data_IF_109627457896
#
_entry.id   IF_109627457896
#
_cell.length_a   1.000
_cell.length_b   1.000
_cell.length_c   1.000
_cell.angle_alpha   90.00
_cell.angle_beta   90.00
_cell.angle_gamma   90.00
#
_symmetry.space_group_name_H-M   'P 1'
#
loop_
_entity.id
_entity.type
_entity.pdbx_description
1 polymer ?
#
# COMPACT_ATOMS: atom_id res chain seq x y z
N UNK A 1 52.20 54.58 -28.46
CA UNK A 1 52.54 53.19 -27.40
C UNK A 1 52.60 53.97 -26.00
N UNK A 2 51.26 53.76 -25.23
CA UNK A 2 51.13 53.67 -24.06
C UNK A 2 49.31 54.16 -23.58
N UNK A 3 48.46 54.74 -24.24
CA UNK A 3 46.98 54.62 -24.00
C UNK A 3 46.38 52.95 -23.83
N UNK A 4 46.97 51.75 -24.78
CA UNK A 4 45.96 50.81 -24.53
C UNK A 4 46.25 50.26 -23.84
N UNK A 5 47.45 50.04 -22.73
CA UNK A 5 47.73 49.18 -21.54
C UNK A 5 46.77 49.50 -20.33
N UNK A 6 46.29 50.76 -20.53
CA UNK A 6 45.66 51.04 -19.11
C UNK A 6 43.99 50.75 -18.80
N UNK A 7 43.58 50.47 -20.29
CA UNK A 7 42.57 49.75 -20.44
C UNK A 7 42.09 48.31 -20.32
N UNK A 8 43.38 47.42 -20.72
CA UNK A 8 43.01 46.09 -20.79
C UNK A 8 43.83 45.27 -19.28
N UNK A 9 44.12 46.31 -18.29
CA UNK A 9 44.84 46.01 -17.12
C UNK A 9 43.28 46.38 -16.01
N UNK A 10 42.71 47.37 -16.75
CA UNK A 10 41.46 48.06 -15.86
C UNK A 10 40.28 46.86 -16.38
N UNK A 11 40.03 46.34 -17.53
CA UNK A 11 39.23 45.16 -17.84
C UNK A 11 39.43 43.86 -17.12
N UNK A 12 40.83 43.76 -16.67
CA UNK A 12 40.95 42.20 -15.79
C UNK A 12 40.48 42.62 -14.38
N UNK A 13 41.34 43.08 -13.52
CA UNK A 13 40.46 43.98 -12.40
C UNK A 13 39.30 44.11 -11.50
N UNK A 14 38.51 44.24 -12.66
CA UNK A 14 37.14 44.54 -12.95
C UNK A 14 36.14 43.07 -13.03
N UNK A 15 36.53 41.98 -13.92
CA UNK A 15 36.40 40.48 -14.07
C UNK A 15 37.13 40.03 -12.51
N UNK A 16 38.02 40.20 -12.39
CA UNK A 16 38.23 39.62 -10.37
C UNK A 16 37.93 39.90 -10.15
N UNK A 17 37.40 41.14 -9.53
CA UNK A 17 36.46 41.84 -8.59
C UNK A 17 35.39 41.05 -8.94
N UNK A 18 34.57 40.56 -9.68
CA UNK A 18 33.29 39.93 -9.95
C UNK A 18 33.62 38.84 -10.15
N UNK A 19 34.15 38.10 -10.31
CA UNK A 19 34.67 36.81 -9.20
C UNK A 19 34.82 36.63 -7.95
N UNK A 20 35.17 37.31 -7.20
CA UNK A 20 35.53 37.34 -6.08
C UNK A 20 34.07 38.10 -5.38
N UNK A 21 33.06 38.86 -5.79
CA UNK A 21 32.25 39.25 -5.33
C UNK A 21 31.22 37.99 -5.37
N UNK A 22 31.57 36.78 -5.69
CA UNK A 22 30.45 35.40 -6.32
C UNK A 22 30.86 34.02 -5.23
N UNK A 23 31.58 34.65 -4.39
CA UNK A 23 32.23 33.60 -3.35
C UNK A 23 31.40 33.79 -1.66
N UNK A 24 31.24 34.70 -1.87
CA UNK A 24 30.56 34.95 -0.28
C UNK A 24 29.44 35.66 -0.19
N UNK A 25 28.30 34.83 -0.40
CA UNK A 25 27.06 34.86 0.37
C UNK A 25 25.73 34.02 0.22
N UNK A 26 25.69 32.94 0.46
CA UNK A 26 24.38 32.25 1.43
C UNK A 26 25.28 31.20 2.40
N UNK A 27 25.63 31.88 3.52
CA UNK A 27 25.25 30.70 4.73
C UNK A 27 23.91 30.62 5.33
N UNK A 28 23.09 29.48 4.34
CA UNK A 28 21.88 29.44 4.50
C UNK A 28 22.13 28.39 5.57
N UNK A 29 22.16 28.46 6.90
CA UNK A 29 21.97 27.16 8.08
C UNK A 29 20.98 26.22 7.16
N UNK A 30 22.19 25.10 6.85
CA UNK A 30 20.90 24.15 6.45
C UNK A 30 20.39 23.46 7.62
N UNK A 31 18.94 23.19 8.02
CA UNK A 31 18.48 22.64 8.33
C UNK A 31 18.49 21.22 7.75
N UNK A 32 18.97 20.18 8.77
CA UNK A 32 19.21 18.92 7.87
C UNK A 32 17.97 18.32 7.77
N UNK A 33 17.80 18.10 6.44
CA UNK A 33 16.14 16.81 5.97
C UNK A 33 16.36 16.13 7.45
N UNK A 34 15.23 16.14 7.72
CA UNK A 34 15.01 15.33 8.73
C UNK A 34 14.41 14.25 7.29
N UNK A 35 15.30 13.54 7.16
CA UNK A 35 14.62 12.05 6.65
C UNK A 35 13.88 11.28 7.09
N UNK A 36 12.15 11.09 6.99
CA UNK A 36 11.51 10.29 7.27
C UNK A 36 12.43 8.44 7.47
N UNK A 37 12.85 8.26 8.08
CA UNK A 37 13.62 7.02 8.43
C UNK A 37 12.73 6.00 8.04
N UNK A 38 12.19 5.41 6.79
CA UNK A 38 11.85 4.46 6.11
C UNK A 38 12.88 3.52 6.10
N UNK A 39 13.40 2.99 7.04
CA UNK A 39 14.90 2.60 7.09
C UNK A 39 14.86 1.00 6.09
N UNK A 40 14.55 1.29 5.02
CA UNK A 40 14.88 -0.15 3.98
C UNK A 40 15.58 -1.05 4.48
N UNK A 41 15.47 -2.29 5.11
CA UNK A 41 16.59 -3.38 5.88
C UNK A 41 16.55 -4.23 4.00
N UNK A 42 17.60 -3.97 3.51
CA UNK A 42 18.18 -4.74 2.62
C UNK A 42 19.77 -5.07 2.79
N UNK A 43 19.78 -6.24 3.36
CA UNK A 43 21.07 -6.80 3.14
C UNK A 43 22.04 -6.63 4.92
N UNK A 44 21.19 -7.43 5.67
CA UNK A 44 22.02 -8.17 7.16
C UNK A 44 21.84 -9.40 7.42
N UNK A 45 22.54 -10.26 7.55
CA UNK A 45 22.56 -11.45 7.74
C UNK A 45 21.94 -11.82 9.32
N UNK A 46 22.08 -10.76 10.28
CA UNK A 46 21.27 -10.54 11.68
C UNK A 46 19.97 -10.30 11.60
N UNK A 47 18.92 -11.82 12.45
CA UNK A 47 17.99 -11.21 12.82
C UNK A 47 17.70 -9.42 13.26
N UNK A 48 16.73 -9.09 12.36
CA UNK A 48 16.24 -7.52 12.59
C UNK A 48 15.65 -7.68 13.59
N UNK A 49 15.94 -6.58 15.13
CA UNK A 49 15.24 -6.86 15.86
C UNK A 49 14.19 -5.62 16.75
N UNK A 50 12.89 -5.78 17.01
CA UNK A 50 12.43 -4.21 17.25
C UNK A 50 12.36 -3.65 18.29
N UNK A 51 11.99 -2.48 18.73
CA UNK A 51 12.08 -1.89 19.89
C UNK A 51 12.15 -2.28 21.17
N UNK A 52 11.74 -3.43 21.26
CA UNK A 52 11.48 -4.17 22.12
C UNK A 52 12.57 -5.39 22.20
N UNK A 53 13.51 -5.53 21.81
CA UNK A 53 14.58 -6.69 21.59
C UNK A 53 14.13 -7.73 21.15
N UNK A 54 12.79 -8.31 20.64
CA UNK A 54 12.09 -9.32 19.40
C UNK A 54 12.70 -9.52 17.98
N UNK A 55 12.99 -10.80 17.47
CA UNK A 55 13.30 -10.90 16.32
C UNK A 55 11.75 -10.58 15.16
N UNK A 56 12.31 -9.70 14.24
CA UNK A 56 11.06 -9.12 13.55
C UNK A 56 10.69 -10.59 12.57
N UNK A 57 9.56 -11.19 12.53
CA UNK A 57 8.92 -11.74 12.35
C UNK A 57 9.04 -11.15 10.48
N UNK A 58 7.98 -12.29 9.92
CA UNK A 58 7.83 -12.05 8.51
C UNK A 58 6.70 -10.67 8.15
N UNK A 59 6.53 -10.03 7.55
CA UNK A 59 5.77 -8.97 6.82
C UNK A 59 5.11 -9.45 5.70
N UNK A 60 3.50 -9.79 6.15
CA UNK A 60 2.44 -10.28 5.20
C UNK A 60 1.45 -9.42 4.76
N UNK A 61 0.88 -9.13 3.16
CA UNK A 61 0.02 -8.06 3.04
C UNK A 61 -1.10 -9.40 2.34
N UNK A 62 -2.43 -8.68 2.54
CA UNK A 62 -3.60 -8.52 1.71
C UNK A 62 -4.09 -7.62 1.18
N UNK A 63 -4.46 -7.33 -0.12
CA UNK A 63 -4.73 -6.48 -1.01
C UNK A 63 -6.00 -6.95 -1.96
N UNK A 64 -6.92 -6.15 -1.75
CA UNK A 64 -8.36 -6.98 -2.07
C UNK A 64 -9.00 -5.66 -2.75
N UNK A 65 -9.64 -5.55 -3.80
CA UNK A 65 -10.25 -5.04 -4.66
C UNK A 65 -11.72 -5.73 -4.96
N UNK A 66 -12.72 -5.03 -4.35
CA UNK A 66 -13.90 -5.76 -4.12
C UNK A 66 -14.60 -5.49 -5.15
N UNK A 67 -14.70 -5.22 -6.28
CA UNK A 67 -15.72 -5.17 -7.35
C UNK A 67 -14.65 -5.07 -8.54
N UNK A 68 -15.85 -5.59 -9.49
CA UNK A 68 -15.60 -5.27 -11.08
C UNK A 68 -16.38 -4.61 -12.06
N UNK A 69 -16.04 -4.95 -13.25
CA UNK A 69 -16.49 -3.97 -14.51
C UNK A 69 -15.46 -2.84 -14.36
N UNK A 70 -15.25 -2.31 -15.71
CA UNK A 70 -14.53 -1.19 -16.14
C UNK A 70 -14.69 -0.02 -15.38
N UNK A 71 -15.96 0.56 -15.22
CA UNK A 71 -16.76 1.31 -14.45
C UNK A 71 -16.16 1.55 -12.87
N UNK A 72 -15.62 0.31 -12.35
CA UNK A 72 -14.72 -0.04 -11.23
C UNK A 72 -13.25 0.31 -11.26
N UNK A 73 -12.80 0.12 -12.75
CA UNK A 73 -11.45 0.74 -13.03
C UNK A 73 -10.18 1.01 -11.36
N UNK A 74 -10.34 1.95 -11.23
CA UNK A 74 -9.93 2.48 -9.73
C UNK A 74 -9.64 1.22 -8.80
N UNK A 75 -10.34 0.41 -8.20
CA UNK A 75 -10.74 -0.04 -7.11
C UNK A 75 -9.24 -1.21 -7.14
N UNK A 76 -9.35 -1.76 -8.77
CA UNK A 76 -7.84 -2.97 -9.04
C UNK A 76 -7.23 -2.38 -9.37
N UNK A 77 -6.87 -0.30 -9.90
CA UNK A 77 -5.88 -0.03 -10.24
C UNK A 77 -4.37 0.03 -8.77
N UNK A 78 -5.57 0.81 -7.78
CA UNK A 78 -5.38 1.00 -6.00
C UNK A 78 -4.48 -0.47 -5.68
N UNK A 79 -4.99 -1.69 -6.14
CA UNK A 79 -4.69 -3.03 -5.53
C UNK A 79 -3.37 -3.43 -6.21
N UNK A 80 -3.14 -2.83 -7.16
CA UNK A 80 -1.85 -3.17 -8.13
C UNK A 80 -1.07 -2.43 -8.00
N UNK A 81 -1.81 -1.16 -7.92
CA UNK A 81 -0.62 -0.07 -6.98
C UNK A 81 0.13 -0.05 -5.64
N UNK A 82 -0.70 -0.82 -4.67
CA UNK A 82 -0.14 -1.08 -3.42
C UNK A 82 0.78 -2.26 -3.27
N UNK A 83 0.24 -3.54 -4.49
CA UNK A 83 1.13 -4.27 -4.72
C UNK A 83 2.55 -3.92 -5.33
N UNK A 84 2.66 -3.02 -5.78
CA UNK A 84 4.09 -2.57 -7.03
C UNK A 84 4.92 -1.47 -5.40
N UNK A 85 4.26 -0.93 -4.38
CA UNK A 85 4.75 -0.42 -3.23
C UNK A 85 5.34 -1.02 -2.35
N UNK A 86 4.98 -2.34 -2.03
CA UNK A 86 5.00 -3.60 -0.92
C UNK A 86 6.20 -4.46 -1.61
N UNK A 87 6.07 -4.71 -2.73
CA UNK A 87 6.94 -5.02 -3.89
C UNK A 87 8.56 -4.60 -3.46
N UNK A 88 8.18 -3.18 -3.66
CA UNK A 88 9.51 -1.67 -3.53
C UNK A 88 10.27 -2.26 -2.40
N UNK A 89 9.13 -1.84 -1.43
CA UNK A 89 9.23 -2.20 0.05
C UNK A 89 9.95 -3.53 0.67
N UNK A 90 10.26 -4.22 -0.19
CA UNK A 90 11.08 -5.87 0.20
C UNK A 90 9.70 -6.44 0.75
N UNK A 91 8.55 -6.81 0.52
CA UNK A 91 7.97 -7.71 0.74
C UNK A 91 7.92 -8.71 -0.10
N UNK A 92 8.39 -9.80 0.21
CA UNK A 92 8.25 -10.67 -0.75
C UNK A 92 7.03 -11.41 -1.10
N UNK A 93 6.91 -11.77 -2.43
CA UNK A 93 5.52 -12.03 -3.27
C UNK A 93 4.49 -13.26 -2.68
N UNK A 94 5.49 -14.63 -2.03
CA UNK A 94 5.11 -15.36 -1.42
C UNK A 94 4.14 -15.14 0.09
N UNK A 95 4.62 -13.66 0.35
CA UNK A 95 3.81 -13.03 1.45
C UNK A 95 2.67 -12.15 0.85
N UNK A 96 2.47 -11.92 -0.07
CA UNK A 96 1.55 -10.98 -0.73
C UNK A 96 0.42 -11.75 -1.31
N UNK A 97 -0.93 -11.98 -0.91
CA UNK A 97 -2.03 -12.38 -1.58
C UNK A 97 -3.29 -11.15 -2.15
N UNK A 98 -3.22 -11.41 -3.41
CA UNK A 98 -3.94 -10.75 -4.08
C UNK A 98 -4.93 -11.44 -4.49
N UNK A 99 -6.48 -10.29 -4.08
CA UNK A 99 -7.70 -10.06 -4.36
C UNK A 99 -8.05 -9.42 -5.24
N UNK A 100 -8.21 -9.74 -6.66
CA UNK A 100 -8.69 -8.69 -7.51
C UNK A 100 -9.75 -9.62 -8.84
N UNK A 101 -10.78 -9.00 -9.58
CA UNK A 101 -11.54 -9.77 -9.79
C UNK A 101 -10.24 -10.36 -12.00
N UNK A 102 -9.87 -9.09 -12.02
CA UNK A 102 -9.27 -8.95 -13.19
C UNK A 102 -9.42 -9.40 -14.83
N UNK A 103 -10.86 -8.67 -14.57
CA UNK A 103 -11.01 -7.71 -15.59
C UNK A 103 -11.17 -6.89 -16.48
N UNK A 104 -9.87 -5.73 -15.85
CA UNK A 104 -9.45 -4.33 -15.90
C UNK A 104 -7.95 -4.49 -17.58
N UNK A 105 -7.30 -5.10 -17.14
CA UNK A 105 -6.14 -5.17 -18.55
C UNK A 105 -6.36 -5.36 -19.49
N UNK A 106 -7.33 -6.04 -19.53
CA UNK A 106 -8.21 -6.96 -21.28
C UNK A 106 -9.27 -6.60 -21.27
N UNK A 107 -9.88 -5.50 -20.54
CA UNK A 107 -11.02 -5.07 -21.29
C UNK A 107 -10.80 -4.50 -22.06
N UNK A 108 -12.53 -4.72 -23.23
CA UNK A 108 -12.85 -4.10 -24.59
C UNK A 108 -12.27 -2.09 -24.50
N UNK A 109 -13.03 -1.94 -23.11
CA UNK A 109 -12.98 -0.78 -23.11
C UNK A 109 -11.36 0.24 -22.48
N UNK A 110 -10.65 -0.56 -22.36
CA UNK A 110 -9.31 -0.60 -21.78
C UNK A 110 -8.70 0.37 -23.02
N UNK A 111 -8.25 1.53 -23.57
CA UNK A 111 -7.71 2.21 -24.56
C UNK A 111 -5.78 1.77 -24.51
N UNK A 112 -5.48 0.52 -23.46
CA UNK A 112 -4.62 0.84 -23.10
C UNK A 112 -4.34 -0.81 -23.24
N UNK A 113 -4.76 -1.80 -23.79
CA UNK A 113 -4.54 -3.29 -23.22
C UNK A 113 -3.55 -3.91 -22.89
N UNK A 114 -3.42 -4.60 -21.41
CA UNK A 114 -2.58 -4.96 -20.76
C UNK A 114 -1.82 -4.10 -19.58
N UNK A 115 -2.56 -3.00 -19.59
CA UNK A 115 -1.82 -1.89 -18.82
C UNK A 115 -2.99 -1.53 -17.71
N UNK A 116 -2.66 -1.45 -16.66
CA UNK A 116 -2.95 -0.67 -15.56
C UNK A 116 -2.83 0.68 -15.45
N UNK A 117 -2.49 1.44 -15.28
CA UNK A 117 -1.97 3.15 -14.11
C UNK A 117 -3.32 3.21 -12.97
N UNK A 118 -2.87 4.05 -12.22
CA UNK A 118 -3.12 4.40 -11.11
C UNK A 118 -2.90 5.84 -10.87
N UNK A 119 -2.23 6.53 -11.95
CA UNK A 119 -2.18 8.18 -12.10
C UNK A 119 -1.90 8.71 -13.54
N UNK A 120 -2.50 9.84 -13.71
CA UNK A 120 -2.53 10.66 -15.00
C UNK A 120 -1.45 10.37 -15.59
N UNK A 121 -0.29 10.44 -15.08
CA UNK A 121 1.32 10.24 -15.46
C UNK A 121 1.76 9.14 -14.90
N UNK A 122 1.41 8.08 -14.64
CA UNK A 122 1.93 7.10 -14.39
C UNK A 122 2.55 5.83 -14.95
N UNK A 123 3.06 4.88 -14.10
CA UNK A 123 3.56 3.83 -14.40
C UNK A 123 2.48 2.60 -15.02
N UNK A 124 2.62 1.46 -15.75
CA UNK A 124 1.73 0.38 -15.51
C UNK A 124 2.08 0.29 -14.02
N UNK A 125 1.14 -0.17 -13.23
CA UNK A 125 0.87 -0.96 -12.24
C UNK A 125 0.67 -2.31 -11.82
N UNK A 126 -0.12 -2.65 -13.28
CA UNK A 126 -0.58 -4.45 -13.36
C UNK A 126 0.70 -5.28 -13.61
N UNK A 127 1.78 -5.08 -14.15
CA UNK A 127 2.64 -5.86 -14.27
C UNK A 127 2.90 -6.81 -13.13
N UNK A 128 3.35 -7.82 -13.15
CA UNK A 128 3.59 -8.60 -11.85
C UNK A 128 3.14 -8.85 -11.04
N UNK A 129 1.59 -8.41 -10.98
CA UNK A 129 0.85 -7.97 -10.21
C UNK A 129 0.20 -9.70 -9.98
N UNK A 130 0.17 -10.65 -8.46
CA UNK A 130 -0.09 -12.34 -8.67
C UNK A 130 -1.62 -12.33 -9.01
N UNK A 131 -1.76 -13.26 -9.04
CA UNK A 131 -2.98 -13.25 -9.73
C UNK A 131 -3.79 -14.69 -8.55
N UNK A 132 -3.60 -14.34 -7.22
CA UNK A 132 -4.05 -15.54 -6.26
C UNK A 132 -5.18 -15.57 -6.05
N UNK A 133 -6.49 -14.82 -6.35
CA UNK A 133 -7.72 -14.82 -6.38
C UNK A 133 -8.39 -14.16 -7.12
N UNK A 134 -8.65 -14.44 -8.56
CA UNK A 134 -9.19 -13.72 -9.31
C UNK A 134 -10.97 -13.98 -9.83
N UNK A 135 -11.78 -13.37 -10.57
CA UNK A 135 -12.87 -13.85 -11.16
C UNK A 135 -14.11 -14.02 -9.90
N UNK A 136 -14.80 -15.39 -9.92
CA UNK A 136 -15.69 -15.74 -8.93
C UNK A 136 -15.04 -16.09 -7.50
N UNK A 137 -13.32 -16.09 -7.61
CA UNK A 137 -12.83 -16.54 -6.52
C UNK A 137 -12.68 -15.32 -5.38
N UNK A 138 -12.75 -14.28 -5.69
CA UNK A 138 -12.75 -12.99 -5.12
C UNK A 138 -14.10 -13.10 -4.24
N UNK A 139 -14.21 -13.69 -2.90
CA UNK A 139 -15.41 -13.68 -2.19
C UNK A 139 -15.00 -13.93 -1.16
N UNK A 140 -15.91 -13.95 0.24
CA UNK A 140 -15.71 -13.57 1.38
C UNK A 140 -15.65 -15.11 2.22
N UNK A 141 -15.67 -15.64 1.67
CA UNK A 141 -15.06 -17.62 1.69
C UNK A 141 -13.75 -17.88 2.00
N UNK A 142 -13.47 -17.28 0.49
CA UNK A 142 -11.65 -16.95 0.25
C UNK A 142 -10.77 -16.42 1.39
N UNK A 143 -11.49 -14.82 1.35
CA UNK A 143 -11.12 -13.76 1.88
C UNK A 143 -10.56 -14.04 3.26
N UNK A 144 -11.79 -14.65 4.24
CA UNK A 144 -12.10 -15.42 5.32
C UNK A 144 -11.25 -16.10 5.66
N UNK A 145 -10.93 -17.32 4.48
CA UNK A 145 -9.97 -18.49 4.44
C UNK A 145 -8.41 -17.91 4.68
N UNK A 146 -8.24 -17.11 3.68
CA UNK A 146 -7.14 -16.47 3.36
C UNK A 146 -6.75 -15.81 4.74
N UNK A 147 -6.87 -15.14 5.39
CA UNK A 147 -6.33 -13.97 7.02
C UNK A 147 -6.66 -14.90 7.99
N UNK A 148 -7.60 -16.31 8.23
CA UNK A 148 -7.13 -17.37 9.46
C UNK A 148 -6.30 -18.10 8.70
N UNK A 149 -5.30 -18.58 7.70
CA UNK A 149 -4.17 -18.83 7.00
C UNK A 149 -4.85 -20.29 6.78
N UNK A 150 -6.39 -20.29 6.63
CA UNK A 150 -6.81 -21.94 6.33
C UNK A 150 -6.94 -22.62 5.06
N UNK A 151 -5.74 -22.97 4.68
CA UNK A 151 -5.62 -23.42 3.20
C UNK A 151 -6.39 -24.45 2.85
N UNK A 152 -7.25 -25.63 3.45
CA UNK A 152 -8.11 -26.17 3.33
C UNK A 152 -9.58 -25.63 3.21
N UNK A 153 -9.95 -24.52 4.01
CA UNK A 153 -11.44 -23.70 3.21
C UNK A 153 -11.53 -23.01 2.31
N UNK A 154 -9.90 -22.58 1.50
CA UNK A 154 -10.05 -21.66 0.22
C UNK A 154 -10.26 -23.10 -1.19
N UNK A 155 -11.52 -22.23 -1.39
CA UNK A 155 -11.93 -22.52 -2.95
C UNK A 155 -11.63 -21.85 -3.87
N UNK A 156 -10.64 -22.96 -4.69
CA UNK A 156 -10.18 -22.28 -5.96
C UNK A 156 -9.23 -20.97 -5.98
N UNK A 157 -8.59 -20.65 -6.68
CA UNK A 157 -7.22 -19.27 -6.48
C UNK A 157 -6.03 -20.39 -6.58
N UNK A 158 -4.43 -19.55 -6.24
CA UNK A 158 -3.44 -20.29 -6.17
C UNK A 158 -3.19 -21.12 -5.03
N UNK A 159 -4.11 -21.01 -3.80
CA UNK A 159 -4.35 -21.14 -2.69
C UNK A 159 -3.07 -20.84 -1.68
N UNK A 160 -2.35 -19.64 -2.17
CA UNK A 160 -2.02 -18.92 -1.01
C UNK A 160 -2.88 -17.42 0.18
N UNK A 161 -2.48 -18.24 1.42
CA UNK A 161 -2.83 -17.82 2.25
C UNK A 161 -2.33 -17.15 3.32
N UNK A 162 -2.25 -16.20 4.30
CA UNK A 162 -1.22 -15.85 5.29
C UNK A 162 -1.38 -16.97 6.36
N UNK A 163 -0.44 -17.52 6.26
CA UNK A 163 -0.16 -18.86 7.12
C UNK A 163 1.49 -17.99 8.16
N UNK A 164 0.99 -16.77 8.74
CA UNK A 164 1.54 -16.37 9.61
C UNK A 164 2.17 -16.65 11.07
N UNK A 165 3.42 -16.16 11.60
CA UNK A 165 3.55 -16.81 12.84
C UNK A 165 3.78 -15.79 14.06
N UNK A 166 3.82 -15.79 15.22
CA UNK A 166 3.16 -14.73 16.46
C UNK A 166 4.07 -13.31 16.10
N UNK A 167 5.21 -13.14 15.52
CA UNK A 167 6.24 -12.59 15.44
C UNK A 167 5.79 -11.63 14.49
N UNK A 168 5.17 -12.26 12.92
CA UNK A 168 4.84 -11.68 12.01
C UNK A 168 4.08 -10.64 11.96
N UNK A 169 3.95 -9.49 10.60
CA UNK A 169 2.69 -8.35 10.95
C UNK A 169 2.25 -8.37 9.80
N UNK A 170 0.93 -8.37 9.51
CA UNK A 170 0.26 -7.88 8.72
C UNK A 170 -0.39 -7.09 7.89
N UNK A 171 -0.09 -6.48 7.13
CA UNK A 171 -0.96 -5.35 6.45
C UNK A 171 -2.10 -6.03 5.62
N UNK A 172 -3.34 -5.24 5.75
CA UNK A 172 -4.52 -5.55 5.00
C UNK A 172 -4.85 -4.16 4.84
N UNK A 173 -5.07 -4.18 2.54
CA UNK A 173 -5.53 -3.30 2.52
C UNK A 173 -6.94 -3.37 1.59
N UNK A 174 -8.07 -2.98 1.13
CA UNK A 174 -8.88 -3.42 1.11
C UNK A 174 -9.45 -1.78 0.11
N UNK A 175 -9.93 -2.04 -1.36
CA UNK A 175 -10.58 -0.88 -2.17
C UNK A 175 -12.20 -1.11 -2.61
N UNK A 176 -12.90 -0.81 -2.68
CA UNK A 176 -14.16 -0.45 -3.20
C UNK A 176 -15.21 0.50 -2.89
N UNK A 177 -16.36 0.10 -3.09
CA UNK A 177 -17.69 0.44 -2.68
C UNK A 177 -17.60 0.03 -1.27
N UNK A 178 -18.63 0.55 -0.57
CA UNK A 178 -19.13 0.52 0.70
C UNK A 178 -20.51 0.81 0.88
N UNK A 179 -20.93 0.84 2.18
CA UNK A 179 -22.39 1.34 3.04
C UNK A 179 -22.24 0.78 4.27
N UNK A 180 -23.80 1.62 4.90
CA UNK A 180 -23.58 1.22 6.35
C UNK A 180 -23.57 -0.73 7.06
N UNK A 181 -22.30 -0.84 7.52
CA UNK A 181 -21.83 -1.77 8.10
C UNK A 181 -21.63 -3.02 6.94
N UNK A 182 -21.46 -2.84 5.95
CA UNK A 182 -21.19 -3.59 4.69
C UNK A 182 -20.00 -3.07 3.71
N UNK A 183 -19.46 -4.02 3.12
CA UNK A 183 -18.17 -3.59 2.64
C UNK A 183 -18.36 -4.51 0.79
N UNK A 184 -18.34 -4.00 -0.30
CA UNK A 184 -18.46 -5.27 -1.41
C UNK A 184 -17.58 -5.87 -1.80
N UNK A 185 -18.53 -6.97 -2.44
CA UNK A 185 -17.18 -8.14 -2.87
C UNK A 185 -18.17 -8.12 -4.41
N UNK A 186 -17.35 -8.33 -5.39
CA UNK A 186 -17.55 -8.92 -6.67
C UNK A 186 -18.87 -10.35 -6.75
N UNK A 187 -18.71 -11.22 -6.41
CA UNK A 187 -18.87 -12.27 -5.81
C UNK A 187 -20.20 -12.42 -4.33
N UNK A 188 -21.12 -12.40 -4.67
CA UNK A 188 -21.82 -12.28 -3.62
C UNK A 188 -21.71 -13.40 -2.25
N UNK A 189 -21.50 -13.79 -1.06
CA UNK A 189 -22.45 -12.69 -0.28
C UNK A 189 -21.43 -11.65 0.07
N UNK A 190 -21.51 -10.31 0.32
CA UNK A 190 -21.06 -8.99 1.08
C UNK A 190 -19.95 -9.27 1.49
N UNK A 191 -19.03 -8.36 2.07
CA UNK A 191 -18.39 -8.46 3.71
C UNK A 191 -19.32 -7.48 5.02
N UNK A 192 -20.00 -8.27 5.24
CA UNK A 192 -20.27 -7.83 6.78
C UNK A 192 -19.64 -7.70 8.01
N UNK A 193 -19.95 -6.42 8.50
CA UNK A 193 -18.91 -5.96 9.49
C UNK A 193 -19.18 -6.58 10.69
N UNK A 194 -20.05 -7.20 11.48
CA UNK A 194 -19.88 -8.11 12.12
C UNK A 194 -19.26 -10.16 11.69
N UNK A 195 -19.52 -10.06 10.41
CA UNK A 195 -18.82 -11.35 10.11
C UNK A 195 -16.93 -11.45 10.05
N UNK A 196 -17.04 -10.22 9.38
CA UNK A 196 -15.48 -9.54 9.18
C UNK A 196 -14.70 -9.53 10.73
N UNK A 197 -15.20 -8.59 12.04
CA UNK A 197 -14.94 -8.79 12.90
C UNK A 197 -14.73 -10.00 13.61
N UNK A 198 -15.65 -10.99 13.78
CA UNK A 198 -15.32 -12.31 14.34
C UNK A 198 -14.58 -13.04 13.71
N UNK A 199 -14.19 -12.81 12.29
CA UNK A 199 -12.77 -13.34 11.62
C UNK A 199 -11.68 -12.70 12.47
N UNK A 200 -11.46 -11.15 12.66
CA UNK A 200 -10.21 -10.39 13.41
C UNK A 200 -9.75 -11.33 14.63
N UNK A 201 -11.15 -11.47 15.26
CA UNK A 201 -11.38 -12.11 16.89
C UNK A 201 -10.56 -13.48 16.39
N UNK A 202 -10.94 -14.08 15.80
CA UNK A 202 -10.14 -15.64 15.45
C UNK A 202 -8.56 -15.59 15.21
N UNK A 203 -8.71 -14.34 14.19
CA UNK A 203 -7.11 -14.59 14.18
C UNK A 203 -6.10 -14.05 14.99
N UNK A 204 -6.79 -13.32 16.18
CA UNK A 204 -6.18 -13.13 17.06
C UNK A 204 -6.26 -14.04 18.15
N UNK A 205 -7.09 -14.74 18.40
CA UNK A 205 -7.25 -15.65 19.31
C UNK A 205 -6.31 -16.76 18.84
N UNK A 206 -5.76 -16.80 17.55
CA UNK A 206 -4.85 -18.12 17.20
C UNK A 206 -3.85 -17.91 17.57
N UNK A 207 -3.18 -16.29 17.87
CA UNK A 207 -1.76 -15.84 18.25
C UNK A 207 -0.99 -16.14 17.23
N UNK A 208 -1.40 -15.89 16.18
CA UNK A 208 -0.68 -15.85 14.71
C UNK A 208 -0.34 -14.69 14.20
N UNK A 209 0.03 -13.60 14.95
CA UNK A 209 0.05 -12.60 14.13
C UNK A 209 1.13 -11.11 15.68
N UNK A 210 1.85 -10.44 15.52
CA UNK A 210 2.59 -9.47 16.31
C UNK A 210 1.42 -8.42 16.07
N UNK A 211 1.11 -7.71 15.30
CA UNK A 211 0.26 -6.20 14.92
C UNK A 211 -0.26 -6.53 13.28
N UNK A 212 -1.40 -6.04 13.61
CA UNK A 212 -2.02 -6.00 11.90
C UNK A 212 -2.41 -4.53 11.53
N UNK A 213 -1.94 -3.59 10.84
CA UNK A 213 -2.42 -3.05 10.50
C UNK A 213 -3.66 -2.51 9.12
N UNK A 214 -4.77 -2.00 8.94
CA UNK A 214 -5.97 -2.05 8.22
C UNK A 214 -6.29 -0.85 6.97
N UNK A 215 -6.10 -0.84 6.06
CA UNK A 215 -6.56 0.55 5.10
C UNK A 215 -7.76 0.06 4.78
N UNK A 216 -9.15 0.71 4.97
CA UNK A 216 -10.28 0.42 3.99
C UNK A 216 -10.52 1.54 3.41
N UNK A 217 -10.28 1.38 1.79
CA UNK A 217 -10.99 2.66 1.20
C UNK A 217 -12.17 2.06 0.71
N UNK A 218 -13.33 3.05 1.29
CA UNK A 218 -15.10 2.52 0.71
C UNK A 218 -15.86 3.95 1.79
N UNK A 219 -16.42 3.90 0.86
CA UNK A 219 -18.10 4.74 1.30
C UNK A 219 -18.05 4.01 2.86
N UNK A 220 -18.91 5.13 3.87
CA UNK A 220 -19.21 4.62 5.11
C UNK A 220 -18.46 3.64 5.93
N UNK A 221 -17.15 3.87 5.49
CA UNK A 221 -15.97 2.54 6.06
C UNK A 221 -15.67 2.60 7.08
N UNK A 222 -15.52 3.88 7.91
CA UNK A 222 -15.61 3.96 9.50
C UNK A 222 -17.12 3.22 10.07
N UNK A 223 -18.27 2.84 9.33
CA UNK A 223 -18.98 2.08 10.28
C UNK A 223 -19.06 0.69 10.22
N UNK A 224 -17.64 0.43 9.70
CA UNK A 224 -17.43 -1.25 9.38
C UNK A 224 -16.59 -1.51 10.94
N UNK A 225 -16.25 -0.59 11.62
CA UNK A 225 -15.09 -0.66 13.24
C UNK A 225 -16.14 -0.08 14.26
N UNK A 226 -16.83 1.48 13.64
CA UNK A 226 -17.32 2.39 14.76
C UNK A 226 -18.11 1.16 15.75
N UNK A 227 -17.88 1.81 17.34
CA UNK A 227 -18.61 0.89 18.18
C UNK A 227 -18.45 -0.29 18.17
N UNK A 228 -17.82 -1.64 17.33
CA UNK A 228 -17.68 -3.01 17.28
C UNK A 228 -16.46 -3.41 17.35
N UNK A 229 -15.19 -2.64 16.89
CA UNK A 229 -14.33 -2.86 17.18
C UNK A 229 -13.43 -3.14 18.18
N UNK A 230 -12.92 -4.32 18.88
CA UNK A 230 -11.82 -4.70 19.65
C UNK A 230 -10.91 -3.59 19.88
N UNK A 231 -10.39 -3.12 21.52
CA UNK A 231 -9.00 -2.67 21.58
C UNK A 231 -8.18 -3.30 21.95
N UNK A 232 -8.54 -4.29 22.18
CA UNK A 232 -7.43 -5.45 22.62
C UNK A 232 -6.66 -6.22 21.45
N UNK A 233 -6.92 -6.10 20.18
CA UNK A 233 -6.47 -7.13 19.24
C UNK A 233 -5.14 -7.00 18.60
N UNK A 234 -4.38 -5.80 18.86
CA UNK A 234 -2.99 -5.16 18.71
C UNK A 234 -3.71 -5.26 16.42
N UNK A 235 -4.72 -4.53 16.35
CA UNK A 235 -5.01 -4.21 14.93
C UNK A 235 -5.34 -2.67 15.45
N UNK A 236 -4.83 -2.12 14.46
CA UNK A 236 -4.57 -0.60 13.56
C UNK A 236 -5.59 -0.19 12.76
N UNK A 237 -6.30 0.61 12.57
CA UNK A 237 -7.40 0.91 10.83
C UNK A 237 -7.45 1.97 10.97
N UNK A 238 -7.04 2.32 9.77
CA UNK A 238 -7.91 3.68 9.09
C UNK A 238 -8.75 3.52 7.77
N UNK A 239 -9.98 4.42 7.89
CA UNK A 239 -11.12 4.26 7.07
C UNK A 239 -10.83 5.52 5.84
N UNK A 240 -11.20 5.31 4.63
CA UNK A 240 -10.99 6.71 3.83
C UNK A 240 -12.30 7.66 4.34
N UNK A 241 -13.59 7.04 4.96
CA UNK A 241 -14.23 8.19 5.65
C UNK A 241 -14.91 7.75 6.70
N UNK A 242 -15.91 8.82 7.70
CA UNK A 242 -16.20 7.92 8.25
C UNK A 242 -17.86 7.30 8.21
N UNK A 243 -18.46 7.11 9.62
CA UNK A 243 -19.48 6.47 9.52
C UNK A 243 -20.89 6.52 8.43
N UNK A 244 -20.82 7.61 8.24
CA UNK A 244 -21.61 8.67 7.43
C UNK A 244 -21.40 9.42 6.12
N UNK A 245 -20.70 9.12 5.63
CA UNK A 245 -19.86 9.76 4.68
C UNK A 245 -19.13 8.54 3.54
N UNK A 246 -19.39 9.45 2.27
CA UNK A 246 -18.90 8.67 0.73
C UNK A 246 -17.44 9.10 1.00
N UNK A 247 -16.85 8.32 0.32
CA UNK A 247 -15.27 8.19 -0.17
C UNK A 247 -15.28 8.37 -1.66
N UNK A 248 -14.15 9.30 -2.08
CA UNK A 248 -14.08 10.10 -3.37
C UNK A 248 -12.34 9.39 -4.44
N UNK A 249 -13.51 9.02 -5.62
CA UNK A 249 -12.03 8.70 -6.56
C UNK A 249 -11.34 10.29 -6.83
N UNK A 250 -10.00 9.82 -7.05
CA UNK A 250 -9.06 10.47 -7.55
C UNK A 250 -8.39 10.71 -8.60
#
# INVERSE_FOLDING_TARGET
METHKAYFLSAILVLAMLSFLHVQSVQAARLSPVEPRILMPTGKDEPEVDDDGEEIGSRWAVLVAGSSGYGNYRHQADVCHAYQLLRKGGIKEENMVVFMYDDIAMHHLNPRPGVIINHPQGDDVYAGVPKDYTGEQVNTENLYAVLLGNKSAVKGGSGKVVDSKPNDRIFLYYSDHGGPGVLGMPNMPFLYAMDFIEVLKKKHASGSYKEMVMYIEACESGSIFEGIMPKDLNIYVTTASNAEEISWGT
#
